data_IF_285689827623
#
_entry.id   IF_285689827623
#
_cell.length_a   1.000
_cell.length_b   1.000
_cell.length_c   1.000
_cell.angle_alpha   90.00
_cell.angle_beta   90.00
_cell.angle_gamma   90.00
#
_symmetry.space_group_name_H-M   'P 1'
#
loop_
_entity.id
_entity.type
_entity.pdbx_description
1 polymer ?
#
# COMPACT_ATOMS: atom_id res chain seq x y z
N UNK A 1 4.40 -7.75 -35.52
CA UNK A 1 4.93 -9.16 -34.66
C UNK A 1 4.52 -8.99 -33.34
N UNK A 2 4.26 -9.78 -32.53
CA UNK A 2 3.34 -10.05 -31.09
C UNK A 2 4.03 -10.76 -30.14
N UNK A 3 4.88 -9.91 -28.58
CA UNK A 3 5.75 -10.84 -27.77
C UNK A 3 4.80 -11.98 -27.31
N UNK A 4 5.53 -12.83 -26.99
CA UNK A 4 4.72 -14.31 -26.96
C UNK A 4 4.52 -14.69 -25.18
N UNK A 5 5.39 -14.02 -24.34
CA UNK A 5 5.95 -14.49 -23.25
C UNK A 5 5.92 -13.69 -22.24
N UNK A 6 6.11 -14.14 -20.70
CA UNK A 6 6.14 -13.54 -19.61
C UNK A 6 7.39 -13.77 -18.93
N UNK A 7 8.24 -12.75 -18.71
CA UNK A 7 9.82 -12.55 -18.26
C UNK A 7 9.49 -12.83 -16.52
N UNK A 8 10.04 -13.90 -15.92
CA UNK A 8 10.12 -13.79 -15.09
C UNK A 8 11.61 -13.72 -14.23
N UNK A 9 11.60 -12.66 -13.50
CA UNK A 9 12.91 -12.09 -12.57
C UNK A 9 12.89 -12.43 -10.91
N UNK A 10 14.10 -13.07 -10.28
CA UNK A 10 14.18 -13.38 -9.47
C UNK A 10 14.70 -11.65 -8.82
N UNK A 11 14.02 -11.04 -7.70
CA UNK A 11 14.77 -9.48 -7.24
C UNK A 11 16.20 -9.72 -6.88
N UNK A 12 17.12 -8.94 -7.64
CA UNK A 12 18.13 -8.67 -7.22
C UNK A 12 19.10 -9.14 -8.03
N UNK A 13 18.70 -9.80 -9.28
CA UNK A 13 19.33 -10.61 -9.59
C UNK A 13 19.29 -10.31 -11.29
N UNK A 14 20.65 -10.22 -12.04
CA UNK A 14 20.95 -10.23 -13.32
C UNK A 14 20.01 -11.15 -14.10
N UNK A 15 19.64 -11.23 -15.33
CA UNK A 15 19.11 -12.30 -16.22
C UNK A 15 19.45 -11.71 -17.45
N UNK A 16 20.19 -12.95 -18.53
CA UNK A 16 19.97 -12.81 -19.83
C UNK A 16 18.61 -13.68 -20.38
N UNK A 17 17.76 -12.85 -21.51
CA UNK A 17 16.98 -13.87 -21.49
C UNK A 17 16.14 -13.18 -23.52
N UNK A 18 15.83 -14.24 -24.18
CA UNK A 18 15.61 -14.19 -25.00
C UNK A 18 13.82 -13.57 -25.36
N UNK A 19 13.23 -12.87 -26.62
CA UNK A 19 12.20 -12.99 -26.60
C UNK A 19 11.71 -13.40 -27.85
N UNK A 20 10.17 -14.25 -27.70
CA UNK A 20 9.41 -15.26 -29.03
C UNK A 20 8.93 -13.50 -29.69
N UNK A 21 9.13 -13.82 -31.10
CA UNK A 21 7.79 -12.77 -32.00
C UNK A 21 7.35 -13.68 -33.14
N UNK A 22 6.56 -13.50 -32.87
CA UNK A 22 5.42 -14.16 -34.10
C UNK A 22 4.85 -13.19 -35.65
N UNK A 23 5.54 -13.65 -36.39
CA UNK A 23 5.11 -12.77 -37.65
C UNK A 23 3.83 -12.96 -38.29
N UNK A 24 2.96 -12.30 -37.57
CA UNK A 24 1.67 -12.32 -38.28
C UNK A 24 1.55 -11.83 -39.64
N UNK A 25 2.18 -11.00 -40.14
CA UNK A 25 1.60 -10.44 -41.75
C UNK A 25 2.17 -12.07 -42.95
N UNK A 26 1.67 -11.27 -43.76
CA UNK A 26 1.66 -12.07 -45.30
C UNK A 26 2.97 -11.59 -45.82
N UNK A 27 3.93 -11.11 -45.29
CA UNK A 27 5.08 -10.62 -45.60
C UNK A 27 6.61 -11.50 -44.87
N UNK A 28 7.77 -11.29 -45.40
CA UNK A 28 8.64 -12.11 -44.38
C UNK A 28 9.19 -10.81 -43.98
N UNK A 29 9.57 -10.90 -42.97
CA UNK A 29 10.21 -9.77 -41.87
C UNK A 29 11.76 -10.03 -41.86
N UNK A 30 12.25 -8.71 -42.24
CA UNK A 30 14.05 -8.84 -42.81
C UNK A 30 14.89 -8.28 -41.59
N UNK A 31 15.83 -8.77 -41.20
CA UNK A 31 16.81 -7.81 -40.38
C UNK A 31 15.84 -7.48 -38.98
N UNK A 32 15.21 -8.13 -38.31
CA UNK A 32 13.98 -7.81 -37.29
C UNK A 32 14.93 -7.78 -35.81
N UNK A 33 14.97 -6.35 -35.52
CA UNK A 33 15.49 -5.82 -34.43
C UNK A 33 14.60 -5.38 -33.04
N UNK A 34 15.17 -4.95 -31.87
CA UNK A 34 13.96 -4.55 -30.53
C UNK A 34 14.72 -4.46 -29.43
N UNK A 35 13.85 -3.04 -29.10
CA UNK A 35 14.97 -2.59 -27.63
C UNK A 35 13.96 -2.69 -26.80
N UNK A 36 14.47 -2.57 -25.66
CA UNK A 36 13.25 -2.55 -24.16
C UNK A 36 13.66 -1.00 -24.30
N UNK A 37 12.38 -0.64 -23.46
CA UNK A 37 12.47 0.86 -22.70
C UNK A 37 11.86 0.73 -21.72
N UNK A 38 11.58 0.92 -20.61
CA UNK A 38 11.36 1.26 -19.01
C UNK A 38 12.01 2.56 -19.12
N UNK A 39 11.19 3.61 -17.71
CA UNK A 39 11.56 4.47 -17.10
C UNK A 39 11.45 4.25 -15.30
N UNK A 40 10.96 3.03 -15.26
CA UNK A 40 11.23 2.31 -13.83
C UNK A 40 12.00 2.21 -13.29
N UNK A 41 12.32 2.39 -12.11
CA UNK A 41 13.91 2.07 -11.50
C UNK A 41 13.45 0.27 -10.50
N UNK A 42 12.46 -0.04 -11.16
CA UNK A 42 12.51 -2.06 -10.60
C UNK A 42 13.30 -2.31 -11.45
N UNK A 43 14.19 -1.66 -12.45
CA UNK A 43 14.70 -2.47 -13.50
C UNK A 43 15.55 -1.44 -14.24
N UNK A 44 16.92 -2.32 -13.94
CA UNK A 44 17.74 -1.85 -14.51
C UNK A 44 18.47 -2.78 -15.62
N UNK A 45 18.40 -1.60 -17.03
CA UNK A 45 18.49 -2.64 -18.00
C UNK A 45 19.81 -2.39 -18.70
N UNK A 46 20.90 -3.49 -18.79
CA UNK A 46 22.41 -3.55 -19.18
C UNK A 46 22.35 -3.33 -20.61
N UNK A 47 21.80 -4.75 -21.13
CA UNK A 47 21.59 -4.38 -22.71
C UNK A 47 20.36 -4.45 -23.56
N UNK A 48 19.49 -3.41 -23.56
CA UNK A 48 18.37 -3.21 -23.95
C UNK A 48 18.05 -3.43 -25.50
N UNK A 49 18.72 -4.25 -26.39
CA UNK A 49 19.05 -4.34 -27.68
C UNK A 49 19.35 -5.72 -27.87
N UNK A 50 18.30 -6.89 -28.73
CA UNK A 50 18.56 -7.94 -29.86
C UNK A 50 18.50 -8.29 -30.78
N UNK A 51 18.15 -9.34 -31.55
CA UNK A 51 17.95 -9.31 -33.54
C UNK A 51 17.49 -10.79 -33.02
N UNK A 52 15.96 -10.77 -34.00
CA UNK A 52 15.72 -11.99 -34.38
C UNK A 52 16.09 -12.38 -36.18
N UNK A 53 16.75 -11.92 -36.37
CA UNK A 53 17.28 -12.06 -38.12
C UNK A 53 16.31 -11.62 -38.81
N UNK A 54 15.93 -13.03 -39.28
CA UNK A 54 14.68 -12.90 -40.77
C UNK A 54 13.49 -13.48 -40.05
N UNK A 55 12.26 -13.30 -40.04
CA UNK A 55 11.30 -14.08 -39.36
C UNK A 55 10.05 -14.39 -40.68
N UNK A 56 9.92 -15.37 -41.23
CA UNK A 56 8.82 -16.23 -42.31
C UNK A 56 7.39 -15.67 -42.18
N UNK A 57 6.81 -15.28 -42.66
CA UNK A 57 5.22 -14.81 -42.69
C UNK A 57 4.65 -16.30 -42.10
N UNK A 58 3.83 -16.09 -40.82
CA UNK A 58 3.62 -16.94 -39.99
C UNK A 58 4.43 -17.69 -39.34
N UNK A 59 5.86 -17.58 -39.11
CA UNK A 59 6.42 -17.97 -38.57
C UNK A 59 6.60 -17.05 -36.92
N UNK A 60 7.49 -18.39 -36.31
CA UNK A 60 7.88 -17.48 -35.20
C UNK A 60 9.55 -17.65 -34.66
N UNK A 61 10.07 -17.16 -34.01
CA UNK A 61 11.58 -16.77 -34.18
C UNK A 61 12.09 -16.18 -32.41
N UNK A 62 13.12 -17.12 -32.12
CA UNK A 62 13.40 -16.21 -30.45
C UNK A 62 14.80 -15.45 -30.76
N UNK A 63 14.49 -14.19 -29.94
CA UNK A 63 16.01 -13.23 -30.02
C UNK A 63 17.32 -14.12 -29.38
N UNK A 64 18.15 -13.34 -30.00
CA UNK A 64 19.56 -13.94 -30.18
C UNK A 64 20.18 -14.31 -27.79
N UNK A 65 19.51 -14.10 -27.65
CA UNK A 65 19.50 -14.04 -25.96
C UNK A 65 20.40 -12.71 -25.26
N UNK A 66 20.05 -11.40 -26.46
CA UNK A 66 21.01 -10.65 -25.88
C UNK A 66 20.96 -9.65 -24.93
N UNK A 67 19.00 -9.86 -25.03
CA UNK A 67 18.71 -8.66 -23.42
C UNK A 67 19.33 -9.30 -22.28
N UNK A 68 19.34 -7.92 -21.74
CA UNK A 68 19.81 -8.29 -20.37
C UNK A 68 19.66 -7.12 -19.03
N UNK A 69 19.17 -7.97 -18.13
CA UNK A 69 18.49 -6.85 -17.27
C UNK A 69 18.92 -7.07 -16.08
N UNK A 70 18.91 -6.26 -14.89
CA UNK A 70 18.89 -6.62 -13.54
C UNK A 70 17.73 -6.49 -12.77
N UNK A 71 16.75 -7.17 -11.98
CA UNK A 71 16.11 -6.69 -11.17
C UNK A 71 16.64 -6.19 -10.09
N UNK A 72 15.92 -4.80 -9.28
CA UNK A 72 15.76 -4.00 -8.27
C UNK A 72 15.89 -4.81 -7.14
N UNK A 73 16.76 -5.07 -5.70
CA UNK A 73 16.68 -5.83 -4.70
C UNK A 73 15.59 -5.70 -3.90
N UNK A 74 14.89 -4.09 -4.06
CA UNK A 74 13.96 -3.62 -3.32
C UNK A 74 12.62 -3.87 -3.88
N UNK A 75 12.51 -4.93 -4.88
CA UNK A 75 11.22 -5.21 -5.40
C UNK A 75 10.60 -6.26 -4.99
N UNK A 76 9.26 -5.78 -4.74
CA UNK A 76 8.20 -6.89 -3.98
C UNK A 76 7.97 -8.37 -4.89
N UNK A 77 8.26 -9.66 -4.19
CA UNK A 77 8.03 -10.71 -4.97
C UNK A 77 6.34 -10.71 -5.64
N UNK A 78 6.19 -10.48 -6.55
CA UNK A 78 4.95 -10.81 -6.95
C UNK A 78 4.36 -9.59 -7.57
N UNK A 79 5.24 -8.31 -7.68
CA UNK A 79 4.72 -7.22 -8.61
C UNK A 79 5.00 -7.23 -10.14
N UNK A 80 4.62 -6.68 -11.05
CA UNK A 80 4.59 -6.75 -12.19
C UNK A 80 4.80 -5.34 -12.86
N UNK A 81 5.66 -5.22 -14.16
CA UNK A 81 6.54 -3.87 -14.69
C UNK A 81 6.14 -4.32 -16.25
N UNK A 82 5.22 -3.37 -16.27
CA UNK A 82 5.01 -3.32 -17.91
C UNK A 82 6.19 -2.50 -18.57
N UNK A 83 6.81 -3.03 -19.48
CA UNK A 83 7.94 -2.33 -20.36
C UNK A 83 7.51 -1.88 -21.94
N UNK A 84 8.01 -1.36 -22.67
CA UNK A 84 8.15 -0.93 -24.28
C UNK A 84 9.27 -1.83 -24.64
N UNK A 85 8.48 -2.45 -25.87
CA UNK A 85 9.80 -3.06 -26.78
C UNK A 85 9.44 -2.82 -28.00
N UNK A 86 10.04 -1.87 -28.30
CA UNK A 86 10.16 -1.38 -29.69
C UNK A 86 10.84 -2.48 -30.69
N UNK A 87 10.32 -2.74 -32.11
CA UNK A 87 10.13 -3.50 -33.20
C UNK A 87 10.74 -2.99 -34.38
N UNK A 88 11.64 -3.09 -34.84
CA UNK A 88 11.96 -2.36 -36.01
C UNK A 88 12.42 -3.75 -37.51
N UNK A 89 12.19 -3.66 -38.84
CA UNK A 89 12.64 -4.79 -39.42
C UNK A 89 13.09 -3.33 -40.86
N UNK A 90 13.98 -4.13 -42.04
CA UNK A 90 14.56 -3.37 -42.80
C UNK A 90 13.61 -3.27 -44.12
N UNK A 91 12.08 -3.42 -43.70
CA UNK A 91 11.09 -3.15 -44.65
C UNK A 91 10.28 -2.17 -44.20
N UNK A 92 10.71 -1.67 -42.95
CA UNK A 92 10.10 0.02 -42.52
C UNK A 92 9.48 0.15 -41.80
N UNK A 93 8.90 -1.81 -40.92
CA UNK A 93 7.92 -1.91 -39.95
C UNK A 93 8.73 -1.29 -38.87
N UNK A 94 7.93 -1.04 -38.18
CA UNK A 94 7.99 -0.20 -36.59
C UNK A 94 6.83 -0.05 -35.57
N UNK A 95 6.69 -0.76 -35.22
CA UNK A 95 5.76 -0.99 -33.28
C UNK A 95 6.55 -1.19 -31.98
N UNK A 96 5.85 -0.78 -31.49
CA UNK A 96 5.92 -0.52 -29.53
C UNK A 96 4.49 -1.68 -28.93
N UNK A 97 5.60 -2.50 -28.72
CA UNK A 97 4.32 -3.96 -27.64
C UNK A 97 5.06 -3.50 -26.17
N UNK A 98 4.26 -3.71 -25.63
CA UNK A 98 3.97 -4.34 -24.42
C UNK A 98 4.99 -5.68 -23.90
N UNK A 99 5.85 -5.24 -23.16
CA UNK A 99 6.51 -6.80 -22.54
C UNK A 99 6.55 -6.89 -20.93
N UNK A 100 6.20 -7.94 -20.37
CA UNK A 100 5.37 -7.81 -19.19
C UNK A 100 6.29 -8.50 -18.22
N UNK A 101 7.12 -7.88 -17.25
CA UNK A 101 8.24 -8.60 -16.23
C UNK A 101 7.52 -8.92 -15.15
N UNK A 102 7.69 -10.03 -14.21
CA UNK A 102 7.26 -10.25 -13.17
C UNK A 102 8.30 -10.80 -12.11
N UNK A 103 7.92 -10.29 -10.71
CA UNK A 103 9.09 -10.32 -9.99
C UNK A 103 8.85 -11.61 -8.76
N UNK A 104 9.71 -12.54 -8.78
CA UNK A 104 9.95 -13.41 -7.63
C UNK A 104 8.16 -14.22 -7.75
N UNK A 105 7.98 -15.25 -6.92
CA UNK A 105 6.83 -15.57 -6.22
C UNK A 105 6.73 -15.45 -4.95
N UNK A 106 5.44 -14.67 -4.48
CA UNK A 106 4.78 -13.78 -3.50
C UNK A 106 4.86 -14.85 -2.08
N UNK A 107 5.67 -14.76 -0.65
CA UNK A 107 5.56 -15.45 0.14
C UNK A 107 4.59 -15.08 0.88
N UNK A 108 4.44 -15.86 2.28
CA UNK A 108 3.71 -14.88 3.55
C UNK A 108 4.62 -14.33 4.23
N UNK A 109 5.43 -13.95 4.13
CA UNK A 109 6.62 -12.77 4.82
C UNK A 109 7.04 -11.82 3.75
N UNK A 110 6.49 -11.79 2.62
CA UNK A 110 6.44 -10.69 1.66
C UNK A 110 5.64 -9.55 1.91
N UNK A 111 6.13 -7.87 1.57
CA UNK A 111 4.92 -6.87 1.79
C UNK A 111 3.25 -7.72 1.21
N UNK A 112 2.69 -6.87 2.23
CA UNK A 112 1.41 -7.29 1.11
C UNK A 112 0.95 -5.46 0.43
N UNK A 113 0.37 -5.83 -0.95
CA UNK A 113 0.20 -4.59 -1.79
C UNK A 113 0.63 -5.37 -3.56
N UNK A 114 0.89 -4.53 -4.23
CA UNK A 114 0.47 -3.49 -4.29
C UNK A 114 -1.29 -3.04 -4.56
N UNK A 115 -1.87 -2.37 -3.83
CA UNK A 115 -3.21 -1.86 -4.49
C UNK A 115 -3.06 -1.18 -5.80
N UNK A 116 -4.32 -1.16 -6.07
CA UNK A 116 -4.54 -0.66 -7.67
C UNK A 116 -3.94 1.04 -7.98
N UNK A 117 -3.41 1.78 -6.92
CA UNK A 117 -2.94 3.02 -6.93
C UNK A 117 -1.29 2.73 -6.84
N UNK A 118 -0.72 1.77 -5.99
CA UNK A 118 0.50 1.53 -5.97
C UNK A 118 1.15 1.23 -5.03
N UNK A 119 0.34 1.32 -3.47
CA UNK A 119 0.22 1.13 -1.80
C UNK A 119 1.01 -0.06 -1.47
N UNK A 120 2.09 -0.52 -0.56
CA UNK A 120 2.42 -1.53 -0.08
C UNK A 120 2.25 -1.21 1.48
N UNK A 121 1.88 -2.39 2.48
CA UNK A 121 2.31 -2.57 3.70
C UNK A 121 3.59 -3.12 3.83
N UNK A 122 4.40 -3.06 4.90
CA UNK A 122 5.59 -3.60 5.35
C UNK A 122 5.47 -3.69 6.37
N UNK A 123 5.98 -5.00 7.28
CA UNK A 123 5.96 -5.17 8.67
C UNK A 123 7.30 -5.21 9.06
N UNK A 124 7.00 -5.29 10.27
CA UNK A 124 8.70 -5.53 11.05
C UNK A 124 9.26 -6.74 11.10
N UNK A 125 8.54 -7.55 10.45
CA UNK A 125 9.10 -9.10 9.93
C UNK A 125 9.93 -8.92 8.49
N UNK A 126 9.46 -7.56 7.68
CA UNK A 126 10.02 -7.93 6.08
C UNK A 126 11.56 -7.68 6.01
N UNK A 127 12.15 -7.54 6.85
CA UNK A 127 13.75 -7.62 7.22
C UNK A 127 14.44 -7.45 5.61
N UNK A 128 14.12 -7.94 5.01
CA UNK A 128 14.57 -8.30 3.85
C UNK A 128 14.55 -7.07 2.57
N UNK A 129 13.48 -6.04 3.20
CA UNK A 129 13.23 -5.04 2.42
C UNK A 129 13.66 -3.71 2.61
N UNK A 130 14.07 -2.81 2.02
CA UNK A 130 14.63 -1.63 2.72
C UNK A 130 13.57 -0.41 3.08
N UNK A 131 12.52 -0.75 3.07
CA UNK A 131 11.15 -0.43 3.12
C UNK A 131 10.41 -0.45 4.84
N UNK A 132 11.20 -2.01 5.18
CA UNK A 132 10.86 -2.61 6.52
C UNK A 132 10.67 -1.71 7.54
N UNK A 133 9.86 -1.48 8.47
CA UNK A 133 9.67 -0.38 9.12
C UNK A 133 10.56 -0.85 10.95
N UNK A 134 10.94 -0.22 11.41
CA UNK A 134 11.82 -0.15 12.88
C UNK A 134 10.65 0.30 13.47
N UNK A 135 10.94 -0.12 14.71
CA UNK A 135 9.87 -0.02 15.92
C UNK A 135 10.57 1.33 16.79
N UNK A 136 10.03 2.42 16.89
CA UNK A 136 10.72 3.58 17.30
C UNK A 136 9.44 4.32 17.93
N UNK A 137 9.44 4.02 19.30
CA UNK A 137 8.24 4.48 20.35
C UNK A 137 8.31 6.04 20.54
N UNK A 138 7.23 7.35 20.00
CA UNK A 138 7.27 8.55 20.43
C UNK A 138 6.25 9.13 21.21
N UNK A 139 6.69 8.81 22.40
CA UNK A 139 5.98 9.40 23.37
C UNK A 139 5.11 10.68 23.96
N UNK A 140 4.00 10.40 23.14
CA UNK A 140 3.29 12.18 23.13
C UNK A 140 2.61 12.45 24.32
N UNK A 141 2.11 11.44 24.86
CA UNK A 141 1.18 11.87 26.06
C UNK A 141 1.21 12.97 27.07
N UNK A 142 2.88 13.30 27.34
CA UNK A 142 3.40 14.70 27.89
C UNK A 142 3.64 15.57 27.24
N UNK A 143 3.71 15.60 26.04
CA UNK A 143 3.93 16.80 25.17
C UNK A 143 3.39 17.15 24.40
N UNK A 144 1.99 16.25 23.85
CA UNK A 144 1.01 16.72 22.81
C UNK A 144 -0.25 16.90 23.53
N UNK A 145 -1.19 17.25 22.89
CA UNK A 145 -2.63 17.63 22.94
C UNK A 145 -3.80 16.91 23.31
N UNK A 146 -3.74 16.77 24.68
CA UNK A 146 -4.85 15.66 25.04
C UNK A 146 -6.22 16.12 24.45
N UNK A 147 -6.83 15.35 23.14
CA UNK A 147 -8.17 15.88 22.64
C UNK A 147 -9.03 15.54 23.40
N UNK A 148 -9.17 15.44 24.97
CA UNK A 148 -9.91 15.16 25.91
C UNK A 148 -11.47 14.29 24.73
N UNK A 149 -11.58 13.05 24.41
CA UNK A 149 -12.32 12.89 23.51
C UNK A 149 -12.53 11.83 24.72
N UNK A 150 -14.46 11.26 24.42
CA UNK A 150 -14.92 10.51 25.08
C UNK A 150 -15.98 9.22 24.39
N UNK A 151 -15.80 8.11 24.64
CA UNK A 151 -16.44 7.03 24.25
C UNK A 151 -16.93 6.40 25.06
N UNK A 152 -17.88 5.50 25.14
CA UNK A 152 -18.82 4.50 25.92
C UNK A 152 -19.18 3.08 25.42
N UNK A 153 -18.24 2.74 24.13
CA UNK A 153 -18.76 2.06 23.26
C UNK A 153 -20.06 1.87 22.39
N UNK A 154 -20.56 1.17 21.87
CA UNK A 154 -21.99 1.29 21.24
C UNK A 154 -22.00 2.71 20.24
N UNK A 155 -21.55 2.99 19.98
CA UNK A 155 -21.80 4.67 19.48
C UNK A 155 -22.40 5.24 20.71
N UNK A 156 -22.33 5.48 22.07
CA UNK A 156 -22.57 6.20 23.05
C UNK A 156 -21.02 6.77 23.08
N UNK A 157 -21.67 8.10 23.68
CA UNK A 157 -20.82 8.97 24.08
C UNK A 157 -21.15 10.21 25.32
N UNK A 158 -20.38 10.89 26.07
CA UNK A 158 -20.38 11.90 26.59
C UNK A 158 -19.42 12.53 26.99
N UNK A 159 -20.00 14.21 27.12
CA UNK A 159 -18.78 15.43 26.97
C UNK A 159 -18.27 15.60 25.64
N UNK A 160 -17.16 15.97 24.86
CA UNK A 160 -16.87 16.26 24.01
C UNK A 160 -17.19 15.62 22.95
N UNK A 161 -17.72 14.23 22.51
CA UNK A 161 -17.96 12.93 21.69
C UNK A 161 -17.14 12.60 21.71
N UNK A 162 -16.36 11.65 20.49
CA UNK A 162 -16.03 10.42 20.07
C UNK A 162 -14.83 11.14 18.67
N UNK A 163 -14.97 11.99 18.22
CA UNK A 163 -14.42 12.56 17.08
C UNK A 163 -13.89 13.98 17.70
N UNK A 164 -12.59 14.27 16.77
CA UNK A 164 -11.54 15.63 17.19
C UNK A 164 -11.34 15.91 15.77
N UNK A 165 -11.22 16.95 15.28
CA UNK A 165 -11.06 17.76 13.68
C UNK A 165 -10.18 18.51 14.05
N UNK A 166 -8.58 17.79 13.76
CA UNK A 166 -7.32 19.10 13.78
C UNK A 166 -6.72 19.43 12.29
N UNK A 167 -6.05 20.71 12.29
CA UNK A 167 -5.14 20.65 11.13
C UNK A 167 -3.78 20.47 11.40
N UNK A 168 -3.69 19.92 9.86
CA UNK A 168 -1.85 19.59 9.89
C UNK A 168 -0.96 20.93 9.93
N UNK A 169 0.19 20.66 10.54
CA UNK A 169 0.92 21.77 10.19
C UNK A 169 1.57 21.64 8.36
N UNK A 170 1.69 20.77 7.61
CA UNK A 170 1.70 20.44 6.62
C UNK A 170 0.90 20.14 5.75
N UNK A 171 0.81 20.15 4.43
CA UNK A 171 0.13 19.21 3.50
C UNK A 171 0.58 17.81 3.20
N UNK A 172 -0.63 16.95 3.99
CA UNK A 172 -0.37 15.41 3.62
C UNK A 172 -0.66 15.11 2.05
N UNK A 173 -0.17 14.50 1.29
CA UNK A 173 -0.69 13.58 0.13
C UNK A 173 -0.73 12.57 0.13
N UNK A 174 -2.35 11.68 0.09
CA UNK A 174 -2.28 10.64 0.30
C UNK A 174 -3.73 9.97 -0.58
N UNK A 175 -3.28 9.19 -1.11
CA UNK A 175 -4.08 9.05 -2.72
C UNK A 175 -3.68 9.79 -3.95
N UNK A 176 -3.02 10.65 -3.97
CA UNK A 176 -2.30 11.83 -4.89
C UNK A 176 -3.33 13.06 -4.68
N UNK A 177 -3.84 12.90 -3.82
CA UNK A 177 -4.75 14.13 -2.96
C UNK A 177 -4.22 14.92 -1.71
N UNK A 178 -3.65 16.16 -1.81
CA UNK A 178 -3.73 16.85 -1.19
C UNK A 178 -4.73 17.23 0.40
N UNK A 179 -4.20 16.92 1.70
CA UNK A 179 -4.91 17.05 2.75
C UNK A 179 -4.31 18.10 4.09
N UNK A 180 -4.86 19.11 4.26
CA UNK A 180 -4.27 19.48 5.33
C UNK A 180 -4.72 19.35 7.02
N UNK A 181 -5.79 18.76 6.86
CA UNK A 181 -6.84 18.67 7.86
C UNK A 181 -7.26 17.07 8.16
N UNK A 182 -7.55 16.80 9.67
CA UNK A 182 -7.75 15.23 9.99
C UNK A 182 -8.89 15.04 10.66
N UNK A 183 -9.64 14.16 10.59
CA UNK A 183 -10.71 13.59 11.46
C UNK A 183 -9.74 12.81 12.62
N UNK A 184 -10.04 12.48 13.42
CA UNK A 184 -9.20 11.42 14.59
C UNK A 184 -10.82 10.67 15.35
N UNK A 185 -10.97 9.81 15.26
CA UNK A 185 -11.94 9.30 15.73
C UNK A 185 -11.10 8.07 17.25
N UNK A 186 -12.21 8.09 18.29
CA UNK A 186 -11.89 7.04 19.58
C UNK A 186 -11.63 5.77 18.81
N UNK A 187 -11.90 5.22 17.94
CA UNK A 187 -12.44 3.70 17.53
C UNK A 187 -11.16 3.45 16.66
N UNK A 188 -10.19 3.94 16.55
CA UNK A 188 -8.56 3.54 16.37
C UNK A 188 -8.61 3.73 14.56
N UNK A 189 -9.15 4.78 14.29
CA UNK A 189 -8.66 5.44 12.87
C UNK A 189 -8.94 6.87 12.39
N UNK A 190 -8.32 7.30 11.71
CA UNK A 190 -8.57 8.81 11.00
C UNK A 190 -9.06 8.61 10.02
N UNK A 191 -9.71 9.80 9.47
CA UNK A 191 -10.00 10.22 8.04
C UNK A 191 -9.51 11.56 7.68
N UNK A 192 -9.21 11.47 6.23
CA UNK A 192 -8.94 13.06 5.97
C UNK A 192 -10.27 13.92 5.82
N UNK A 193 -10.00 15.51 5.77
CA UNK A 193 -11.18 16.20 5.75
C UNK A 193 -11.87 16.46 6.60
N UNK A 194 -13.28 16.18 6.70
CA UNK A 194 -13.83 16.87 8.10
C UNK A 194 -15.23 15.51 7.81
N UNK A 195 -15.30 14.66 8.85
CA UNK A 195 -15.82 13.57 8.65
C UNK A 195 -16.45 13.42 10.05
N UNK A 196 -17.96 13.69 10.31
CA UNK A 196 -18.80 13.22 11.37
C UNK A 196 -19.46 12.13 11.83
N UNK A 197 -19.27 10.92 11.08
CA UNK A 197 -18.89 9.71 11.02
C UNK A 197 -18.59 9.00 12.47
N UNK A 198 -19.04 8.29 13.17
CA UNK A 198 -18.55 7.78 14.43
C UNK A 198 -17.75 6.45 13.83
N UNK A 199 -18.56 5.64 13.35
CA UNK A 199 -18.08 4.05 12.43
C UNK A 199 -16.93 3.09 13.72
N UNK A 200 -17.93 2.68 14.94
CA UNK A 200 -17.61 1.63 15.37
C UNK A 200 -17.30 0.19 15.16
N UNK A 201 -18.33 0.14 14.20
CA UNK A 201 -18.50 -1.52 13.73
C UNK A 201 -16.91 -1.44 12.54
N UNK A 202 -16.49 -2.32 12.64
CA UNK A 202 -15.58 -2.22 12.23
C UNK A 202 -15.93 -3.12 10.40
N UNK A 203 -15.38 -2.94 9.29
CA UNK A 203 -15.67 -3.81 7.88
C UNK A 203 -14.23 -3.69 7.31
N UNK A 204 -14.22 -4.74 6.40
CA UNK A 204 -12.96 -4.87 5.61
C UNK A 204 -12.87 -3.48 4.82
N UNK A 205 -10.97 -3.25 4.71
CA UNK A 205 -11.06 -2.43 3.96
C UNK A 205 -10.62 -3.29 2.36
N UNK A 206 -10.35 -2.12 1.12
CA UNK A 206 -11.53 -1.53 0.79
C UNK A 206 -12.82 -1.19 0.72
N UNK A 207 -14.08 -0.46 1.32
CA UNK A 207 -15.12 -1.14 1.20
C UNK A 207 -16.29 -0.43 1.91
N UNK A 208 -17.28 -0.13 1.78
CA UNK A 208 -18.27 0.26 2.07
C UNK A 208 -18.76 -0.05 3.72
N UNK A 209 -18.44 1.39 4.71
CA UNK A 209 -18.56 0.74 5.98
C UNK A 209 -18.67 1.89 6.99
N UNK A 210 -16.89 2.68 7.07
CA UNK A 210 -15.94 3.44 7.14
C UNK A 210 -16.44 4.72 6.87
N UNK A 211 -15.88 5.88 7.37
CA UNK A 211 -15.25 7.21 6.46
C UNK A 211 -14.27 7.01 5.16
N UNK A 212 -14.46 7.58 4.18
CA UNK A 212 -13.08 7.14 3.10
C UNK A 212 -12.95 8.95 2.72
N UNK A 213 -11.53 9.17 2.68
CA UNK A 213 -10.50 8.22 2.69
C UNK A 213 -10.16 8.63 4.24
N UNK A 214 -9.59 6.99 4.69
CA UNK A 214 -9.04 6.80 5.88
C UNK A 214 -7.80 5.92 6.43
N UNK A 215 -7.28 5.93 7.58
CA UNK A 215 -6.22 5.31 8.16
C UNK A 215 -7.12 4.75 9.26
N UNK A 216 -6.56 3.28 9.35
CA UNK A 216 -7.25 2.45 10.41
C UNK A 216 -6.46 1.65 11.02
N UNK A 217 -5.76 2.20 12.11
CA UNK A 217 -4.62 1.46 13.30
C UNK A 217 -5.56 0.39 13.62
N UNK A 218 -6.38 1.01 14.34
CA UNK A 218 -6.76 -0.28 15.23
C UNK A 218 -8.06 -0.19 15.22
N UNK A 219 -9.08 -0.13 13.88
CA UNK A 219 -10.39 0.20 13.65
C UNK A 219 -11.88 -1.06 14.31
N UNK A 220 -12.17 -0.77 15.76
CA UNK A 220 -12.71 -1.36 16.41
C UNK A 220 -13.66 -0.74 17.34
N UNK A 221 -14.48 -1.22 17.89
CA UNK A 221 -15.39 -0.58 18.80
C UNK A 221 -14.82 -0.30 19.85
N UNK A 222 -13.73 0.99 20.46
CA UNK A 222 -12.73 1.51 21.68
C UNK A 222 -13.68 2.81 22.33
N UNK A 223 -13.41 2.42 23.94
CA UNK A 223 -13.99 3.14 24.66
C UNK A 223 -13.14 4.00 25.17
N UNK A 224 -12.73 5.11 25.77
CA UNK A 224 -11.92 5.81 26.55
C UNK A 224 -12.04 5.38 28.45
N UNK A 225 -12.87 4.75 28.54
CA UNK A 225 -13.30 4.26 29.81
C UNK A 225 -13.06 5.70 30.98
N UNK A 226 -11.74 5.03 31.78
CA UNK A 226 -11.66 5.57 32.62
C UNK A 226 -9.68 6.39 33.13
N UNK A 227 -9.75 5.96 31.82
CA UNK A 227 -8.12 5.53 31.86
C UNK A 227 -7.29 6.45 30.45
N UNK A 228 -8.49 5.58 29.20
CA UNK A 228 -7.84 5.78 27.83
C UNK A 228 -8.40 7.72 27.53
N UNK A 229 -7.11 7.76 26.78
CA UNK A 229 -6.50 9.05 26.04
C UNK A 229 -6.85 9.00 24.92
N UNK A 230 -6.86 10.36 24.18
CA UNK A 230 -5.96 10.41 22.71
C UNK A 230 -5.78 11.38 22.39
N UNK A 231 -4.34 11.73 22.12
CA UNK A 231 -3.60 12.47 21.95
C UNK A 231 -3.25 12.99 20.92
N UNK A 232 -2.42 14.10 20.51
CA UNK A 232 -2.22 14.45 18.87
C UNK A 232 -0.94 15.57 19.67
N UNK A 233 -0.16 15.17 18.45
CA UNK A 233 1.36 16.05 18.11
C UNK A 233 1.55 16.10 16.81
N UNK A 234 1.97 17.28 16.68
CA UNK A 234 2.97 17.99 15.25
C UNK A 234 3.82 18.67 15.13
N UNK A 235 4.69 18.68 14.44
CA UNK A 235 6.02 19.84 14.21
C UNK A 235 6.03 19.18 12.49
N UNK A 236 6.94 19.97 11.83
CA UNK A 236 7.51 19.88 10.33
C UNK A 236 7.53 18.56 9.75
N UNK A 237 8.03 17.57 11.03
CA UNK A 237 8.47 16.29 10.12
C UNK A 237 7.25 15.96 10.32
N UNK A 238 6.19 15.36 11.15
CA UNK A 238 5.42 14.42 11.33
C UNK A 238 4.58 15.23 12.03
N UNK A 239 3.31 14.59 11.84
CA UNK A 239 1.87 14.41 12.46
C UNK A 239 2.01 13.42 13.53
N UNK A 240 1.60 13.03 15.05
CA UNK A 240 1.33 12.17 15.72
C UNK A 240 -0.22 11.55 16.12
N UNK A 241 -0.42 10.91 15.81
CA UNK A 241 -1.64 10.47 16.41
C UNK A 241 -1.76 9.08 17.95
N UNK A 242 -2.04 9.53 19.05
CA UNK A 242 -1.80 8.27 19.66
C UNK A 242 -2.92 8.41 20.87
N UNK A 243 -3.39 7.05 20.51
CA UNK A 243 -4.36 6.49 21.19
C UNK A 243 -3.57 5.35 22.55
N UNK A 244 -3.78 6.14 23.79
CA UNK A 244 -3.59 5.55 25.29
C UNK A 244 -3.98 5.11 25.38
N UNK A 245 -4.13 3.58 26.18
CA UNK A 245 -4.67 2.76 27.24
C UNK A 245 -6.30 2.95 26.73
N UNK A 246 -6.47 2.99 25.71
CA UNK A 246 -8.02 2.87 25.02
C UNK A 246 -8.02 1.23 25.31
N UNK A 247 -9.53 0.69 25.64
CA UNK A 247 -10.26 -0.02 26.15
C UNK A 247 -11.18 -0.67 24.51
N UNK A 248 -11.28 -1.91 24.39
CA UNK A 248 -11.72 -2.75 23.44
C UNK A 248 -13.67 -3.27 24.41
N UNK A 249 -14.68 -2.68 23.68
CA UNK A 249 -15.89 -2.54 24.44
C UNK A 249 -16.47 -3.77 25.15
N UNK A 250 -15.92 -4.96 24.51
CA UNK A 250 -16.68 -6.10 24.96
C UNK A 250 -15.96 -7.18 25.93
N UNK A 251 -14.04 -6.72 25.71
CA UNK A 251 -13.57 -7.60 26.09
C UNK A 251 -12.48 -6.90 27.44
N UNK A 252 -12.43 -5.74 27.24
CA UNK A 252 -11.52 -4.28 28.19
C UNK A 252 -10.39 -5.13 28.38
N UNK A 253 -9.70 -5.66 26.77
CA UNK A 253 -8.41 -5.30 26.64
C UNK A 253 -7.95 -3.68 26.51
N UNK A 254 -6.81 -3.52 27.08
CA UNK A 254 -5.77 -2.09 27.35
C UNK A 254 -5.21 -2.17 26.04
N UNK A 255 -5.24 -1.44 24.91
CA UNK A 255 -4.29 -1.04 23.92
C UNK A 255 -3.51 0.24 23.76
N UNK A 256 -2.59 0.55 23.34
CA UNK A 256 -1.72 1.82 23.18
C UNK A 256 -0.88 1.43 22.05
N UNK A 257 -1.41 2.60 21.31
CA UNK A 257 -0.94 2.72 19.60
C UNK A 257 -1.27 4.22 19.09
N UNK A 258 -0.33 4.23 17.59
CA UNK A 258 -0.25 5.71 16.79
C UNK A 258 -0.22 5.37 15.48
N UNK A 259 -0.40 6.12 15.20
CA UNK A 259 -0.70 6.69 13.72
C UNK A 259 0.74 7.76 13.55
N UNK A 260 1.47 7.84 12.47
CA UNK A 260 2.58 8.90 11.95
C UNK A 260 2.59 9.38 10.66
N UNK A 261 2.14 10.36 10.53
CA UNK A 261 2.25 11.25 9.47
C UNK A 261 3.13 11.78 8.99
N UNK A 262 4.06 11.11 7.84
CA UNK A 262 5.56 11.74 7.94
C UNK A 262 5.25 12.72 6.88
N UNK A 263 5.97 13.84 7.24
CA UNK A 263 5.87 15.26 6.02
C UNK A 263 7.14 14.77 5.40
N UNK A 264 7.28 13.63 4.83
CA UNK A 264 8.11 13.32 3.62
C UNK A 264 7.43 13.42 1.99
N UNK A 265 8.02 13.05 0.96
CA UNK A 265 7.46 13.20 -0.43
C UNK A 265 8.05 11.54 -1.26
N UNK A 266 8.52 10.91 -0.65
CA UNK A 266 9.79 9.80 -1.01
C UNK A 266 8.85 8.82 -1.92
N UNK A 267 7.63 8.90 -1.51
CA UNK A 267 6.87 7.60 -2.15
C UNK A 267 6.64 7.79 -3.90
N UNK A 268 6.53 6.70 -4.27
CA UNK A 268 5.81 6.84 -5.86
C UNK A 268 4.88 7.99 -5.62
N UNK A 269 4.68 8.55 -6.87
CA UNK A 269 3.33 9.75 -7.30
C UNK A 269 3.61 11.19 -6.19
N UNK A 270 4.64 11.02 -5.00
CA UNK A 270 4.97 12.12 -4.35
C UNK A 270 4.05 12.48 -2.70
N UNK A 271 3.55 11.06 -2.72
CA UNK A 271 2.43 10.38 -1.77
C UNK A 271 3.17 10.45 -0.06
N UNK A 272 3.01 11.03 1.02
CA UNK A 272 3.61 10.72 2.02
C UNK A 272 3.51 9.64 2.68
N UNK A 273 4.52 9.36 3.43
CA UNK A 273 4.57 7.92 4.22
C UNK A 273 3.65 7.43 5.44
N UNK A 274 3.60 6.62 5.65
CA UNK A 274 2.26 6.52 6.96
C UNK A 274 3.04 5.20 7.53
N UNK A 275 2.80 5.91 8.96
CA UNK A 275 3.68 4.44 10.08
C UNK A 275 2.66 3.63 10.95
N UNK A 276 2.70 3.07 11.54
CA UNK A 276 1.40 2.52 12.28
C UNK A 276 2.22 1.49 13.38
N UNK A 277 2.20 1.90 14.62
CA UNK A 277 2.90 0.87 15.51
C UNK A 277 2.20 0.71 16.68
N UNK A 278 2.41 -0.13 17.68
CA UNK A 278 1.80 -1.04 19.07
C UNK A 278 3.06 -0.87 20.00
N UNK A 279 2.07 0.01 21.18
CA UNK A 279 2.82 -0.27 22.36
C UNK A 279 2.41 -1.30 23.32
N UNK A 280 1.20 -1.97 22.93
CA UNK A 280 0.38 -2.52 23.72
C UNK A 280 -0.64 -2.92 22.92
N UNK A 281 -0.85 -4.27 21.67
CA UNK A 281 -1.58 -4.85 21.06
C UNK A 281 -2.09 -6.19 21.58
N UNK A 282 -2.90 -6.32 22.20
CA UNK A 282 -3.63 -7.15 23.41
C UNK A 282 -5.01 -7.40 22.57
N UNK A 283 -5.68 -7.29 21.71
CA UNK A 283 -7.09 -7.72 21.24
C UNK A 283 -7.67 -8.89 21.14
N UNK A 284 -8.09 -9.36 22.63
CA UNK A 284 -9.02 -10.32 23.32
C UNK A 284 -10.22 -9.88 22.93
N UNK A 285 -11.31 -8.74 22.29
CA UNK A 285 -12.22 -8.69 21.71
C UNK A 285 -12.87 -9.97 21.29
N UNK A 286 -13.83 -10.51 21.86
CA UNK A 286 -14.91 -11.79 20.89
C UNK A 286 -16.04 -11.32 20.17
N UNK A 287 -15.97 -10.31 20.24
CA UNK A 287 -16.92 -9.42 19.42
C UNK A 287 -18.49 -9.66 20.19
N UNK A 288 -19.56 -9.26 19.16
CA UNK A 288 -20.80 -9.12 19.43
C UNK A 288 -21.89 -10.03 18.83
N UNK A 289 -21.82 -10.86 19.06
CA UNK A 289 -22.21 -12.09 17.94
C UNK A 289 -23.82 -12.20 18.39
N UNK A 290 -24.49 -12.01 19.36
CA UNK A 290 -25.61 -12.24 20.25
C UNK A 290 -27.21 -11.21 19.72
N UNK A 291 -26.50 -10.19 18.88
CA UNK A 291 -27.50 -9.02 18.68
C UNK A 291 -27.77 -9.29 17.21
N UNK A 292 -28.56 -8.84 16.85
CA UNK A 292 -28.99 -8.47 15.33
C UNK A 292 -29.53 -7.39 14.72
N UNK A 293 -28.72 -6.46 13.67
CA UNK A 293 -27.25 -7.65 13.14
C UNK A 293 -25.90 -7.76 14.39
N UNK A 294 -25.24 -8.14 14.08
CA UNK A 294 -23.91 -8.30 14.99
C UNK A 294 -23.80 -7.00 15.31
N UNK A 295 -22.88 -6.29 16.20
CA UNK A 295 -22.12 -4.89 16.17
C UNK A 295 -21.23 -4.68 15.45
N UNK A 296 -20.09 -6.15 16.25
CA UNK A 296 -18.74 -5.47 15.06
C UNK A 296 -18.16 -7.35 15.35
N UNK A 297 -17.07 -7.18 14.84
CA UNK A 297 -16.22 -8.39 14.55
C UNK A 297 -15.70 -9.22 15.68
N UNK A 298 -15.02 -10.10 15.68
CA UNK A 298 -14.08 -10.34 16.92
C UNK A 298 -12.37 -10.45 16.55
N UNK A 299 -12.31 -8.89 15.40
CA UNK A 299 -10.78 -8.69 15.13
C UNK A 299 -10.85 -7.21 15.02
N UNK A 300 -9.67 -6.69 15.17
CA UNK A 300 -9.82 -5.19 14.67
C UNK A 300 -9.27 -4.81 13.15
N UNK A 301 -9.75 -4.37 12.36
CA UNK A 301 -9.43 -3.90 10.74
C UNK A 301 -8.35 -2.76 11.32
N UNK A 302 -7.15 -3.15 10.00
CA UNK A 302 -6.03 -2.23 9.99
C UNK A 302 -5.38 -2.10 8.30
N UNK A 303 -5.81 -0.97 8.35
CA UNK A 303 -5.61 -0.70 7.24
C UNK A 303 -5.65 0.59 6.29
N UNK A 304 -5.66 0.84 4.87
CA UNK A 304 -5.88 2.29 4.66
C UNK A 304 -7.06 1.91 3.19
N UNK A 305 -7.62 2.99 3.03
CA UNK A 305 -8.37 3.02 1.79
C UNK A 305 -8.70 4.58 1.10
N UNK A 306 -8.80 4.26 -0.32
CA UNK A 306 -8.96 6.03 -0.89
C UNK A 306 -10.26 6.37 -0.66
N UNK A 307 -10.12 7.62 -1.38
CA UNK A 307 -11.41 8.85 -1.18
C UNK A 307 -12.79 7.92 -2.16
N UNK A 308 -12.62 6.61 -2.58
CA UNK A 308 -13.88 6.08 -3.15
C UNK A 308 -14.40 4.69 -2.38
N UNK A 309 -13.65 3.98 -1.48
CA UNK A 309 -13.73 3.07 -0.66
C UNK A 309 -13.78 1.64 -1.85
N UNK A 310 -12.92 1.59 -2.82
CA UNK A 310 -12.81 0.99 -3.73
C UNK A 310 -11.15 0.70 -4.18
N UNK A 311 -10.24 0.94 -3.36
CA UNK A 311 -8.96 1.06 -3.74
C UNK A 311 -8.49 1.34 -1.87
N UNK A 312 -7.43 0.41 -1.86
CA UNK A 312 -6.96 0.50 -0.62
C UNK A 312 -6.28 -1.30 0.07
N UNK A 313 -5.83 -1.22 0.86
CA UNK A 313 -4.60 -2.04 1.32
C UNK A 313 -5.31 -3.00 3.11
N UNK A 314 -5.91 -3.89 3.16
CA UNK A 314 -6.05 -4.44 4.42
C UNK A 314 -4.92 -5.13 4.97
N UNK A 315 -4.67 -5.09 6.29
CA UNK A 315 -3.48 -5.93 6.97
C UNK A 315 -4.22 -7.33 7.62
N UNK A 316 -3.61 -8.36 6.95
CA UNK A 316 -4.12 -9.85 7.08
C UNK A 316 -3.01 -10.41 6.71
N UNK A 317 -1.75 -10.67 7.89
CA UNK A 317 -0.91 -11.48 7.75
C UNK A 317 -1.60 -12.69 8.71
N UNK A 318 -1.74 -14.06 7.85
CA UNK A 318 -1.98 -15.87 8.42
C UNK A 318 -1.24 -16.04 9.01
#
# INVERSE_FOLDING_TARGET
MIPNEEIVLQPGQTNSFSISLVNQGSLQAINVIGEIITSSNLLTINNSNDSWGTINAGSQENSGNGFNVTASSDVVSGSQLIASLLIEDSNGYNRTENIVFRFGTVQVYDPLGPDNYGYYIYDSNDINYNLHPEYDWIEISQIGTNLNLANSGNGNWNGNGPLAIVDLPFNFKFYGIDYNQITICTNGWIAFDDVYSEAFRNYPIPGAGGPSPMIAAFWDDLETGNNGDVFYYSDNNYAIIQWDNMRTHFSNSSETFQIILNNDSNLPYGDNSIKIQYEDFNNTSVGDFNDYPPEHGSYSTIGIENHFANDGLQYSKL
#
